data_IF_807084161221
#
_entry.id   IF_807084161221
#
_cell.length_a   1.000
_cell.length_b   1.000
_cell.length_c   1.000
_cell.angle_alpha   90.00
_cell.angle_beta   90.00
_cell.angle_gamma   90.00
#
_symmetry.space_group_name_H-M   'P 1'
#
loop_
_entity.id
_entity.type
_entity.pdbx_description
1 polymer ?
#
# COMPACT_ATOMS: atom_id res chain seq x y z
N UNK A 1 -14.84 2.58 10.32
CA UNK A 1 -14.22 2.46 8.90
C UNK A 1 -14.60 2.04 7.87
N UNK A 2 -15.25 2.34 6.90
CA UNK A 2 -15.43 1.54 5.83
C UNK A 2 -14.49 0.46 5.56
N UNK A 3 -14.39 -0.37 5.45
CA UNK A 3 -13.13 -1.59 5.39
C UNK A 3 -13.56 -1.20 3.22
N UNK A 4 -12.43 -0.90 2.74
CA UNK A 4 -11.88 -1.07 1.55
C UNK A 4 -12.48 -2.61 1.11
N UNK A 5 -13.59 -2.45 0.15
CA UNK A 5 -13.93 -3.63 -0.75
C UNK A 5 -13.17 -4.40 -1.46
N UNK A 6 -12.83 -5.53 -1.70
CA UNK A 6 -11.75 -6.17 -2.68
C UNK A 6 -12.66 -5.62 -4.19
N UNK A 7 -11.90 -5.22 -5.16
CA UNK A 7 -12.09 -5.38 -6.39
C UNK A 7 -12.68 -6.19 -7.01
N UNK A 8 -14.14 -6.79 -7.97
CA UNK A 8 -14.32 -7.93 -8.44
C UNK A 8 -13.83 -7.67 -9.69
N UNK A 9 -13.55 -7.08 -10.47
CA UNK A 9 -13.23 -6.76 -11.65
C UNK A 9 -11.97 -7.47 -12.37
N UNK A 10 -10.68 -7.42 -11.59
CA UNK A 10 -9.76 -8.46 -11.33
C UNK A 10 -9.89 -9.82 -11.72
N UNK A 11 -10.60 -10.52 -10.39
CA UNK A 11 -10.82 -11.57 -10.11
C UNK A 11 -11.70 -12.27 -11.54
N UNK A 12 -12.91 -11.38 -12.17
CA UNK A 12 -13.67 -11.86 -12.90
C UNK A 12 -13.10 -11.70 -14.69
N UNK A 13 -12.35 -10.97 -14.57
CA UNK A 13 -10.88 -11.39 -15.80
C UNK A 13 -10.35 -12.70 -15.90
N UNK A 14 -9.69 -12.83 -14.45
CA UNK A 14 -8.70 -13.95 -14.56
C UNK A 14 -9.71 -15.16 -14.41
N UNK A 15 -11.14 -15.38 -14.13
CA UNK A 15 -11.91 -16.34 -14.19
C UNK A 15 -12.59 -16.68 -15.56
N UNK A 16 -12.33 -15.61 -16.58
CA UNK A 16 -12.76 -15.67 -18.07
C UNK A 16 -11.71 -16.47 -18.79
N UNK A 17 -10.42 -15.83 -18.28
CA UNK A 17 -9.11 -16.20 -19.48
C UNK A 17 -9.00 -17.77 -18.87
N UNK A 18 -8.85 -17.90 -17.72
CA UNK A 18 -8.19 -19.19 -16.98
C UNK A 18 -8.78 -20.61 -16.51
N UNK A 19 -10.42 -20.49 -16.54
CA UNK A 19 -11.57 -20.98 -15.78
C UNK A 19 -11.99 -21.36 -16.77
N UNK A 20 -12.83 -22.75 -17.06
CA UNK A 20 -13.89 -23.30 -17.69
C UNK A 20 -15.02 -23.02 -17.15
N UNK A 21 -16.67 -22.70 -17.68
CA UNK A 21 -17.47 -22.23 -17.72
C UNK A 21 -17.71 -23.36 -16.02
N UNK A 22 -17.40 -24.19 -16.26
CA UNK A 22 -17.69 -25.23 -14.70
C UNK A 22 -16.99 -24.94 -13.36
N UNK A 23 -15.74 -24.73 -14.04
CA UNK A 23 -14.62 -24.09 -12.77
C UNK A 23 -15.69 -23.06 -12.00
N UNK A 24 -15.65 -21.93 -13.09
CA UNK A 24 -16.22 -20.60 -12.56
C UNK A 24 -17.25 -20.55 -11.86
N UNK A 25 -19.13 -21.80 -12.12
CA UNK A 25 -19.95 -21.92 -11.31
C UNK A 25 -18.94 -22.55 -9.77
N UNK A 26 -18.46 -23.42 -9.91
CA UNK A 26 -18.20 -24.07 -8.80
C UNK A 26 -17.35 -23.05 -7.74
N UNK A 27 -16.46 -21.97 -8.51
CA UNK A 27 -15.83 -21.35 -7.54
C UNK A 27 -16.59 -19.95 -7.08
N UNK A 28 -17.41 -19.70 -7.89
CA UNK A 28 -18.62 -18.58 -7.20
C UNK A 28 -19.58 -19.83 -6.28
N UNK A 29 -20.29 -20.82 -6.23
CA UNK A 29 -20.89 -21.72 -5.45
C UNK A 29 -20.03 -21.26 -4.24
N UNK A 30 -19.12 -21.74 -4.12
CA UNK A 30 -18.45 -21.82 -2.79
C UNK A 30 -18.14 -20.21 -2.39
N UNK A 31 -18.16 -19.38 -2.74
CA UNK A 31 -18.48 -17.81 -2.88
C UNK A 31 -20.11 -17.85 -1.91
N UNK A 32 -21.16 -18.52 -2.04
CA UNK A 32 -22.32 -18.82 -1.38
C UNK A 32 -23.05 -17.63 -2.21
N UNK A 33 -22.73 -17.95 -3.42
CA UNK A 33 -23.80 -16.74 -4.65
C UNK A 33 -24.87 -17.78 -5.26
N UNK A 34 -25.99 -17.17 -5.40
CA UNK A 34 -27.39 -17.98 -5.26
C UNK A 34 -27.19 -18.51 -6.74
N UNK A 35 -26.83 -19.65 -6.75
CA UNK A 35 -26.63 -21.05 -7.82
C UNK A 35 -28.35 -21.23 -8.62
N UNK A 36 -29.58 -21.11 -7.55
CA UNK A 36 -31.03 -21.15 -8.49
C UNK A 36 -30.80 -20.16 -9.53
N UNK A 37 -30.11 -18.57 -9.19
CA UNK A 37 -30.53 -17.94 -10.51
C UNK A 37 -29.63 -18.05 -11.57
N UNK A 38 -28.48 -19.12 -11.22
CA UNK A 38 -27.37 -19.60 -12.05
C UNK A 38 -27.85 -21.09 -13.03
N UNK A 39 -28.72 -21.37 -12.02
CA UNK A 39 -29.04 -23.22 -12.97
C UNK A 39 -29.92 -22.92 -14.27
N UNK A 40 -30.32 -22.28 -14.77
CA UNK A 40 -31.00 -22.19 -16.63
C UNK A 40 -29.62 -22.00 -17.26
N UNK A 41 -28.29 -21.39 -16.69
CA UNK A 41 -27.19 -21.33 -17.34
C UNK A 41 -26.42 -22.60 -17.78
N UNK A 42 -26.45 -23.13 -18.53
CA UNK A 42 -25.81 -24.65 -18.72
C UNK A 42 -25.08 -24.08 -20.39
N UNK A 43 -23.96 -24.55 -19.95
CA UNK A 43 -22.78 -25.14 -21.48
C UNK A 43 -23.40 -26.29 -22.11
N UNK A 44 -23.93 -26.15 -23.01
CA UNK A 44 -24.59 -27.01 -24.57
C UNK A 44 -23.48 -27.28 -25.22
N UNK A 45 -23.66 -28.21 -26.36
CA UNK A 45 -23.16 -27.93 -27.75
C UNK A 45 -23.66 -27.24 -28.70
N UNK A 46 -24.90 -27.24 -28.69
CA UNK A 46 -25.77 -26.25 -29.34
C UNK A 46 -26.62 -25.68 -28.32
N UNK A 47 -27.08 -24.23 -28.56
CA UNK A 47 -28.00 -23.26 -27.96
C UNK A 47 -27.60 -23.09 -26.45
N UNK A 48 -26.34 -23.76 -25.91
CA UNK A 48 -25.67 -23.14 -24.58
C UNK A 48 -25.72 -22.00 -24.23
N UNK A 49 -25.78 -21.55 -22.99
CA UNK A 49 -24.91 -20.38 -22.47
C UNK A 49 -23.90 -20.26 -22.69
N UNK A 50 -23.08 -19.08 -22.67
CA UNK A 50 -21.88 -18.49 -23.27
C UNK A 50 -20.87 -17.97 -21.80
N UNK A 51 -19.73 -18.36 -21.58
CA UNK A 51 -19.08 -17.93 -20.31
C UNK A 51 -19.53 -16.35 -20.26
N UNK A 52 -19.68 -15.69 -21.30
CA UNK A 52 -19.57 -14.05 -20.62
C UNK A 52 -21.23 -14.08 -20.14
N UNK A 53 -22.39 -14.89 -21.05
CA UNK A 53 -23.70 -14.94 -19.93
C UNK A 53 -23.63 -14.98 -19.01
N UNK A 54 -22.75 -16.27 -18.50
CA UNK A 54 -22.28 -16.89 -16.97
C UNK A 54 -21.97 -15.74 -16.21
N UNK A 55 -20.82 -15.17 -16.54
CA UNK A 55 -20.26 -13.64 -15.82
C UNK A 55 -21.60 -12.72 -15.56
N UNK A 56 -21.77 -12.30 -16.27
CA UNK A 56 -22.73 -10.90 -16.67
C UNK A 56 -24.11 -11.35 -15.06
N UNK A 57 -24.25 -12.79 -15.51
CA UNK A 57 -25.40 -12.75 -14.24
C UNK A 57 -24.57 -12.69 -12.49
N UNK A 58 -23.67 -13.67 -12.60
CA UNK A 58 -22.66 -13.45 -11.94
C UNK A 58 -22.61 -11.75 -11.25
N UNK A 59 -22.09 -11.09 -12.41
CA UNK A 59 -21.62 -9.60 -11.95
C UNK A 59 -23.44 -8.48 -11.51
N UNK A 60 -24.56 -9.08 -12.09
CA UNK A 60 -25.58 -8.89 -11.89
C UNK A 60 -25.48 -9.16 -9.75
N UNK A 61 -25.70 -10.15 -9.54
CA UNK A 61 -25.64 -11.02 -8.22
C UNK A 61 -24.74 -10.03 -7.12
N UNK A 62 -23.09 -9.93 -8.05
CA UNK A 62 -21.86 -9.34 -6.84
C UNK A 62 -22.32 -8.02 -7.03
N UNK A 63 -23.32 -6.95 -8.07
CA UNK A 63 -23.64 -5.91 -7.97
C UNK A 63 -24.63 -6.01 -6.73
N UNK A 64 -25.42 -6.61 -6.84
CA UNK A 64 -26.29 -6.89 -5.51
C UNK A 64 -26.02 -7.19 -4.01
N UNK A 65 -24.82 -7.26 -3.72
CA UNK A 65 -24.09 -7.30 -2.71
C UNK A 65 -24.03 -6.38 -2.30
N UNK A 66 -23.71 -6.05 -0.68
CA UNK A 66 -22.95 -4.74 0.17
C UNK A 66 -21.45 -5.46 0.33
N UNK A 67 -21.03 -4.51 0.83
CA UNK A 67 -19.23 -4.06 0.87
C UNK A 67 -18.46 -5.18 1.56
N UNK A 68 -19.67 -5.63 2.74
CA UNK A 68 -18.71 -6.93 3.38
C UNK A 68 -18.81 -7.86 2.77
N UNK A 69 -20.07 -8.48 2.30
CA UNK A 69 -20.31 -9.77 2.07
C UNK A 69 -19.71 -9.46 0.53
N UNK A 70 -19.44 -8.61 -0.54
CA UNK A 70 -18.88 -8.58 -1.43
C UNK A 70 -17.06 -8.87 -1.53
N UNK A 71 -16.83 -8.46 -0.03
CA UNK A 71 -15.53 -8.74 0.03
C UNK A 71 -15.22 -10.28 0.51
N UNK A 72 -16.50 -10.59 1.19
CA UNK A 72 -16.22 -12.70 1.76
C UNK A 72 -15.83 -13.33 0.50
N UNK A 73 -17.59 -12.86 -0.29
CA UNK A 73 -17.03 -13.44 -1.77
C UNK A 73 -15.89 -13.53 -2.37
N UNK A 74 -15.72 -12.32 -2.90
CA UNK A 74 -14.01 -12.13 -3.72
C UNK A 74 -12.82 -12.94 -3.02
N UNK A 75 -13.17 -12.94 -1.54
CA UNK A 75 -11.81 -13.70 -0.74
C UNK A 75 -11.82 -15.39 -1.25
N UNK A 76 -13.07 -16.11 -0.68
CA UNK A 76 -13.12 -17.13 -1.37
C UNK A 76 -13.61 -17.54 -2.85
N UNK A 77 -13.61 -16.56 -3.76
CA UNK A 77 -13.49 -17.13 -5.45
C UNK A 77 -11.72 -16.76 -5.41
N UNK A 78 -11.16 -15.95 -4.99
CA UNK A 78 -9.39 -15.92 -4.75
C UNK A 78 -8.71 -17.13 -4.13
N UNK A 79 -9.32 -17.86 -2.71
CA UNK A 79 -8.70 -18.98 -2.53
C UNK A 79 -9.35 -20.43 -3.55
N UNK A 80 -10.28 -20.80 -3.96
CA UNK A 80 -10.95 -21.26 -4.54
C UNK A 80 -10.00 -21.54 -6.34
N UNK A 81 -9.79 -20.30 -6.32
CA UNK A 81 -8.85 -19.96 -7.81
C UNK A 81 -7.48 -20.61 -7.90
N UNK A 82 -6.77 -20.39 -6.48
CA UNK A 82 -5.09 -20.20 -6.03
C UNK A 82 -5.03 -22.23 -5.94
N UNK A 83 -6.53 -23.00 -5.45
CA UNK A 83 -6.16 -23.94 -4.94
C UNK A 83 -6.54 -25.03 -6.11
N UNK A 84 -7.15 -24.26 -7.33
CA UNK A 84 -7.25 -25.10 -8.28
C UNK A 84 -6.41 -25.44 -9.40
N UNK A 85 -5.88 -24.15 -9.32
CA UNK A 85 -4.45 -23.56 -10.90
C UNK A 85 -3.88 -22.51 -9.67
N UNK A 86 -2.63 -23.13 -8.98
CA UNK A 86 -1.38 -22.62 -8.51
C UNK A 86 -1.03 -21.71 -9.78
N UNK A 87 -0.93 -21.74 -10.63
CA UNK A 87 -0.10 -20.94 -12.02
C UNK A 87 -0.93 -19.74 -11.81
N UNK A 88 -1.76 -19.34 -11.18
CA UNK A 88 -2.56 -18.27 -11.65
C UNK A 88 -2.59 -17.47 -10.16
N UNK A 89 -1.47 -17.94 -9.36
CA UNK A 89 -1.26 -16.94 -8.60
C UNK A 89 -0.36 -15.90 -8.89
N UNK A 90 0.62 -15.91 -9.93
CA UNK A 90 1.18 -14.38 -10.04
C UNK A 90 0.51 -13.61 -10.88
N UNK A 91 -0.62 -13.85 -11.69
CA UNK A 91 -1.07 -13.16 -12.11
C UNK A 91 -1.90 -12.40 -11.41
N UNK A 92 -3.05 -12.69 -10.66
CA UNK A 92 -3.55 -12.35 -9.63
C UNK A 92 -3.16 -11.58 -8.41
N UNK A 93 -2.06 -11.42 -7.80
CA UNK A 93 -0.80 -11.01 -7.13
C UNK A 93 -0.43 -9.74 -8.11
N UNK A 94 0.03 -9.90 -9.21
CA UNK A 94 -0.03 -8.70 -9.91
C UNK A 94 -1.12 -7.63 -9.87
N UNK A 95 -2.18 -8.40 -10.22
CA UNK A 95 -3.49 -7.31 -10.50
C UNK A 95 -3.77 -7.00 -9.81
N UNK A 96 -3.94 -7.79 -8.04
CA UNK A 96 -4.36 -7.18 -7.06
C UNK A 96 -3.63 -6.07 -6.19
N UNK A 97 -2.48 -6.78 -6.26
CA UNK A 97 -1.27 -5.16 -5.95
C UNK A 97 -1.49 -4.15 -6.48
N UNK A 98 -2.05 -4.35 -7.43
CA UNK A 98 -2.28 -2.65 -8.51
C UNK A 98 -3.49 -2.05 -7.98
N UNK A 99 -4.45 -3.18 -6.51
CA UNK A 99 -5.58 -2.12 -6.15
C UNK A 99 -5.87 -2.24 -5.23
N UNK A 100 -4.74 -2.20 -4.12
CA UNK A 100 -3.84 -2.50 -2.76
C UNK A 100 -4.13 -3.90 -2.35
N UNK A 101 -3.85 -4.69 -2.89
CA UNK A 101 -4.24 -6.24 -2.44
C UNK A 101 -3.21 -7.14 -2.28
N UNK A 102 -2.97 -7.95 -1.60
CA UNK A 102 -1.86 -8.73 -1.98
C UNK A 102 -2.15 -10.37 -0.56
N UNK A 103 -1.42 -11.18 -1.38
CA UNK A 103 -1.67 -12.28 -0.60
C UNK A 103 -0.19 -12.56 0.00
N UNK A 104 -1.38 -13.21 1.19
CA UNK A 104 -0.22 -14.05 2.70
C UNK A 104 -0.77 -15.27 2.59
N UNK A 105 -0.03 -16.18 1.98
CA UNK A 105 -0.62 -17.61 2.07
C UNK A 105 -1.93 -17.62 0.78
N UNK A 106 -3.16 -18.16 1.40
CA UNK A 106 -4.04 -18.03 1.11
C UNK A 106 -4.70 -16.98 1.27
N UNK A 107 -4.37 -16.07 2.38
CA UNK A 107 -5.21 -14.86 2.90
C UNK A 107 -4.76 -13.97 1.93
N UNK A 108 -6.32 -13.46 1.19
CA UNK A 108 -6.01 -11.80 0.45
C UNK A 108 -5.93 -10.67 1.92
N UNK A 109 -5.19 -10.09 2.20
CA UNK A 109 -4.87 -8.77 2.72
C UNK A 109 -4.91 -7.59 1.97
N UNK A 110 -5.40 -6.27 2.66
CA UNK A 110 -5.22 -5.36 1.80
C UNK A 110 -3.85 -4.91 2.22
N UNK A 111 -3.12 -3.94 1.01
CA UNK A 111 -1.88 -3.32 0.90
C UNK A 111 -2.08 -2.30 1.50
N UNK A 112 -2.44 -2.08 2.63
CA UNK A 112 -2.18 -1.11 3.45
C UNK A 112 -0.96 0.12 4.07
N UNK A 113 -0.74 -0.17 2.54
CA UNK A 113 0.72 0.67 2.33
C UNK A 113 1.13 2.52 2.82
N UNK A 114 -0.10 3.08 2.67
CA UNK A 114 -0.67 4.50 3.15
C UNK A 114 -2.21 4.14 3.32
N UNK A 115 -2.24 4.54 4.42
CA UNK A 115 -3.91 5.25 4.78
C UNK A 115 -4.27 6.39 4.29
N UNK A 116 -4.98 6.72 3.19
CA UNK A 116 -5.57 7.93 2.68
C UNK A 116 -6.24 8.90 3.63
N UNK A 117 -6.11 8.24 4.88
CA UNK A 117 -6.41 9.48 6.00
C UNK A 117 -5.27 9.91 6.59
N UNK A 118 -4.15 9.46 6.40
CA UNK A 118 -2.87 9.56 6.83
C UNK A 118 -2.00 11.03 6.06
N UNK A 119 -2.68 11.25 4.80
CA UNK A 119 -1.94 12.25 3.76
C UNK A 119 -2.49 13.60 4.44
N UNK A 120 -3.95 13.48 4.81
CA UNK A 120 -4.48 15.03 5.67
C UNK A 120 -3.55 15.46 6.81
N UNK A 121 -2.60 14.90 7.97
CA UNK A 121 -1.89 14.90 8.55
C UNK A 121 -0.17 15.11 8.50
N UNK A 122 0.19 14.76 6.80
CA UNK A 122 1.24 14.73 6.47
C UNK A 122 1.71 16.41 5.71
N UNK A 123 2.91 16.92 5.48
CA UNK A 123 3.21 18.40 5.15
C UNK A 123 2.49 18.12 3.35
N UNK A 124 1.49 19.43 3.25
CA UNK A 124 1.29 19.39 1.57
C UNK A 124 2.38 19.55 0.94
N UNK A 125 3.45 20.04 0.95
CA UNK A 125 4.65 19.24 0.53
C UNK A 125 5.17 18.12 -0.09
N UNK A 126 4.89 16.79 0.68
CA UNK A 126 5.12 15.81 0.45
C UNK A 126 3.69 14.93 -0.43
N UNK A 127 2.71 15.84 -0.49
CA UNK A 127 1.48 14.68 -0.78
C UNK A 127 1.36 14.35 -2.23
N UNK A 128 1.91 15.13 -3.01
CA UNK A 128 2.08 14.60 -4.46
C UNK A 128 3.07 13.24 -4.85
N UNK A 129 4.16 13.46 -3.69
CA UNK A 129 5.58 12.39 -4.23
C UNK A 129 4.70 11.30 -3.26
N UNK A 130 4.30 11.30 -1.98
CA UNK A 130 3.56 10.54 -1.71
C UNK A 130 2.27 9.25 -2.38
N UNK A 131 1.28 10.17 -3.28
CA UNK A 131 0.81 9.98 -4.31
C UNK A 131 1.30 8.95 -5.10
N UNK A 132 2.67 9.71 -5.59
CA UNK A 132 2.98 8.94 -6.78
C UNK A 132 4.03 7.35 -6.22
N UNK A 133 4.16 7.62 -4.96
CA UNK A 133 4.75 6.45 -4.45
C UNK A 133 3.82 6.12 -4.35
N UNK A 134 2.41 5.76 -3.93
CA UNK A 134 1.71 4.58 -3.98
C UNK A 134 0.96 4.32 -5.11
N UNK A 135 0.70 4.96 -6.15
CA UNK A 135 0.69 4.82 -7.37
C UNK A 135 1.48 3.95 -8.12
N UNK A 136 3.01 4.57 -8.12
CA UNK A 136 4.07 3.64 -8.66
C UNK A 136 4.49 1.56 -8.07
N UNK A 137 4.06 1.76 -6.61
CA UNK A 137 3.92 0.49 -6.10
C UNK A 137 3.16 0.04 -6.49
N UNK A 138 1.53 0.23 -6.24
CA UNK A 138 0.54 -0.57 -7.04
C UNK A 138 0.86 -0.73 -8.65
N UNK A 139 1.63 0.05 -9.57
CA UNK A 139 2.10 -0.01 -10.67
C UNK A 139 3.12 -1.48 -10.50
N UNK A 140 3.99 -1.91 -9.62
CA UNK A 140 4.77 -2.37 -9.91
C UNK A 140 6.37 -2.17 -9.98
N UNK A 141 6.33 -0.66 -10.26
CA UNK A 141 7.48 0.32 -10.11
C UNK A 141 7.94 0.39 -8.65
N UNK A 142 8.67 -0.85 -8.27
CA UNK A 142 9.21 -0.68 -6.98
C UNK A 142 10.30 0.87 -6.71
N UNK A 143 11.11 0.27 -8.05
CA UNK A 143 12.57 1.53 -7.37
C UNK A 143 12.11 3.05 -8.18
N UNK A 144 10.96 3.04 -8.20
CA UNK A 144 10.33 4.30 -8.82
C UNK A 144 9.48 5.02 -7.57
N UNK A 145 8.21 3.77 -7.28
CA UNK A 145 7.84 3.88 -5.64
C UNK A 145 9.09 4.43 -4.59
N UNK A 146 10.11 3.98 -4.44
CA UNK A 146 11.37 3.99 -3.23
C UNK A 146 11.83 5.46 -4.18
N UNK A 147 12.12 5.98 -4.95
CA UNK A 147 12.45 7.28 -5.17
C UNK A 147 11.67 8.29 -5.01
N UNK A 148 10.04 7.77 -5.32
CA UNK A 148 9.54 9.17 -4.75
C UNK A 148 9.28 9.07 -3.13
N UNK A 149 8.75 7.99 -2.44
CA UNK A 149 9.45 8.25 -1.32
C UNK A 149 10.02 8.86 -0.54
N UNK A 150 11.27 8.78 -1.04
CA UNK A 150 12.26 9.66 -0.99
C UNK A 150 12.24 11.11 -1.21
N UNK A 151 11.59 11.32 -2.18
CA UNK A 151 11.34 12.70 -2.87
C UNK A 151 10.19 13.63 -2.13
N UNK A 152 9.06 12.89 -1.52
CA UNK A 152 8.18 13.48 -0.62
C UNK A 152 9.31 14.08 0.66
N UNK A 153 10.33 13.46 1.13
CA UNK A 153 11.26 13.80 1.99
C UNK A 153 11.95 15.12 2.10
N UNK A 154 12.43 15.15 0.77
CA UNK A 154 13.45 15.84 0.05
C UNK A 154 12.35 17.47 -0.65
N UNK A 155 11.08 17.30 -0.37
CA UNK A 155 10.35 18.41 -0.70
C UNK A 155 10.28 18.90 0.68
N UNK A 156 9.48 18.29 1.58
CA UNK A 156 9.51 18.83 3.02
C UNK A 156 11.17 19.46 3.77
N UNK A 157 11.74 18.53 3.64
CA UNK A 157 13.18 19.31 4.08
C UNK A 157 13.56 20.69 3.50
N UNK A 158 13.60 20.26 2.12
CA UNK A 158 13.69 21.72 1.67
C UNK A 158 12.62 23.18 1.66
N UNK A 159 11.47 22.51 1.84
CA UNK A 159 10.65 23.30 2.47
C UNK A 159 11.10 24.58 3.81
N UNK A 160 11.43 23.48 4.94
CA UNK A 160 11.41 23.47 6.01
C UNK A 160 12.63 24.56 5.98
N UNK A 161 14.02 24.12 5.09
CA UNK A 161 15.10 24.62 4.66
C UNK A 161 15.26 26.54 4.31
N UNK A 162 14.16 26.36 3.62
CA UNK A 162 13.75 27.58 3.01
C UNK A 162 12.84 28.50 4.50
N UNK A 163 11.99 27.79 4.94
CA UNK A 163 11.69 29.07 6.20
C UNK A 163 12.08 28.80 7.11
N UNK A 164 12.98 28.26 7.69
CA UNK A 164 13.98 28.33 8.64
C UNK A 164 15.38 28.94 8.47
N UNK A 165 15.82 29.52 6.95
CA UNK A 165 16.61 29.83 7.38
C UNK A 165 17.98 28.84 7.45
N UNK A 166 17.96 27.45 6.85
CA UNK A 166 18.93 26.82 7.61
C UNK A 166 20.00 26.76 6.47
N UNK A 167 20.45 27.26 5.24
CA UNK A 167 21.32 26.95 4.24
C UNK A 167 20.50 26.60 2.68
N UNK A 168 21.37 26.25 2.54
CA UNK A 168 21.46 25.49 0.90
C UNK A 168 21.12 23.49 1.05
N UNK A 169 20.28 23.56 0.90
CA UNK A 169 19.42 21.70 1.43
C UNK A 169 20.49 21.04 0.29
N UNK A 170 20.50 21.36 -1.21
CA UNK A 170 21.29 20.31 -1.66
C UNK A 170 22.48 20.24 -1.36
N UNK A 171 23.25 20.71 -0.28
CA UNK A 171 24.54 20.78 -0.04
C UNK A 171 24.74 19.57 0.76
N UNK A 172 23.48 19.44 1.74
CA UNK A 172 23.25 18.63 2.92
C UNK A 172 22.81 16.94 2.52
N UNK A 173 23.52 16.50 2.86
CA UNK A 173 23.38 14.75 3.38
C UNK A 173 21.79 14.21 3.63
N UNK A 174 21.15 13.35 2.76
CA UNK A 174 19.94 13.22 3.20
C UNK A 174 19.70 13.17 4.77
N UNK A 175 20.74 12.62 5.66
CA UNK A 175 20.06 12.40 7.28
C UNK A 175 20.41 13.76 7.26
N UNK A 176 21.75 14.65 7.34
CA UNK A 176 21.51 16.13 7.87
C UNK A 176 20.68 16.73 7.79
N UNK A 177 19.60 16.52 6.05
CA UNK A 177 18.65 17.30 5.76
C UNK A 177 17.84 16.79 6.64
N UNK A 178 17.14 15.86 7.45
CA UNK A 178 16.45 15.60 8.03
C UNK A 178 16.68 16.14 9.57
N UNK A 179 18.04 15.41 9.88
CA UNK A 179 18.23 16.24 11.02
C UNK A 179 18.66 17.27 11.74
N UNK A 180 18.69 18.40 11.01
CA UNK A 180 18.04 19.57 10.78
C UNK A 180 17.18 20.24 10.71
N UNK A 181 16.20 19.69 9.84
CA UNK A 181 15.36 20.14 9.93
C UNK A 181 14.19 19.35 11.34
N UNK A 182 14.57 18.43 11.65
CA UNK A 182 14.13 17.84 13.16
C UNK A 182 14.24 18.79 14.11
N UNK A 183 15.51 19.38 14.07
CA UNK A 183 15.94 20.38 15.32
C UNK A 183 15.59 21.74 15.26
N UNK A 184 15.17 22.50 14.01
CA UNK A 184 14.67 23.26 13.42
C UNK A 184 13.04 23.45 14.00
N UNK A 185 12.61 22.26 13.69
CA UNK A 185 10.99 21.89 14.22
C UNK A 185 10.78 22.23 15.71
N UNK A 186 12.29 22.26 16.39
CA UNK A 186 12.36 21.83 18.08
C UNK A 186 11.34 20.07 18.09
N UNK A 187 11.36 19.62 17.27
CA UNK A 187 10.56 18.10 17.60
C UNK A 187 10.35 17.34 18.99
N UNK A 188 11.71 17.24 19.75
CA UNK A 188 12.38 16.59 20.63
C UNK A 188 12.13 17.44 21.95
N UNK A 189 12.18 18.86 21.29
CA UNK A 189 11.29 19.62 22.80
C UNK A 189 9.73 19.95 22.67
N UNK A 190 8.79 19.48 22.22
CA UNK A 190 7.68 19.54 22.10
C UNK A 190 7.54 18.02 22.49
N UNK A 191 8.37 16.75 22.24
CA UNK A 191 7.81 15.69 22.65
C UNK A 191 8.00 15.44 23.89
N UNK A 192 9.02 15.93 24.77
CA UNK A 192 9.60 16.04 25.92
C UNK A 192 8.38 16.93 27.00
N UNK A 193 7.97 17.73 26.35
CA UNK A 193 6.18 18.45 26.81
C UNK A 193 5.45 18.19 26.64
N UNK A 194 5.08 17.06 25.74
CA UNK A 194 4.13 15.90 25.92
C UNK A 194 3.98 14.87 26.95
N UNK A 195 4.97 14.56 26.97
CA UNK A 195 5.97 13.24 27.82
C UNK A 195 5.56 13.86 29.50
N UNK A 196 6.12 15.09 29.56
CA UNK A 196 5.83 15.67 30.88
C UNK A 196 4.40 16.39 31.28
N UNK A 197 3.65 17.03 30.50
CA UNK A 197 2.01 16.93 30.42
C UNK A 197 1.72 15.62 30.96
N UNK A 198 1.81 14.32 30.55
CA UNK A 198 0.82 13.18 30.58
C UNK A 198 1.85 12.73 32.12
N UNK A 199 2.72 13.02 32.54
CA UNK A 199 3.44 12.96 34.15
C UNK A 199 4.50 11.75 33.61
N UNK A 200 5.27 12.12 32.63
CA UNK A 200 6.18 11.16 32.71
C UNK A 200 7.15 11.42 33.41
N UNK A 201 8.03 10.63 34.33
CA UNK A 201 9.55 11.83 34.94
C UNK A 201 10.32 11.54 34.11
N UNK A 202 11.42 12.71 34.12
CA UNK A 202 12.81 12.76 33.36
C UNK A 202 13.40 11.20 33.24
N UNK A 203 13.38 10.11 33.89
CA UNK A 203 14.45 9.18 33.90
C UNK A 203 13.92 8.83 32.90
N UNK A 204 12.57 7.91 32.59
CA UNK A 204 11.63 7.51 31.32
C UNK A 204 12.20 8.69 30.02
N UNK A 205 11.37 9.80 29.81
CA UNK A 205 10.97 10.21 28.47
C UNK A 205 12.94 10.74 28.53
N UNK A 206 13.81 11.15 28.60
CA UNK A 206 14.95 11.55 28.65
C UNK A 206 15.78 10.25 27.54
N UNK A 207 15.86 9.12 28.08
CA UNK A 207 16.20 7.71 27.33
C UNK A 207 15.03 7.26 26.15
N UNK A 208 13.94 7.87 26.33
CA UNK A 208 13.01 7.58 24.94
C UNK A 208 13.08 8.82 23.19
N UNK A 209 13.63 9.94 24.15
CA UNK A 209 13.91 10.67 23.27
C UNK A 209 15.11 10.62 22.75
N UNK A 210 16.17 10.04 23.25
CA UNK A 210 17.53 10.18 23.05
C UNK A 210 17.79 8.94 21.65
N UNK A 211 16.65 8.15 22.12
CA UNK A 211 16.13 6.12 21.09
C UNK A 211 15.71 7.04 20.18
N UNK A 212 14.46 7.80 19.88
CA UNK A 212 13.53 8.48 18.85
C UNK A 212 14.84 9.31 17.74
N UNK A 213 15.57 10.25 18.36
CA UNK A 213 16.46 10.85 17.65
C UNK A 213 17.24 9.97 16.74
N UNK A 214 18.24 8.96 17.55
CA UNK A 214 18.72 7.59 17.00
C UNK A 214 18.46 7.18 16.28
N UNK A 215 16.69 6.77 16.07
CA UNK A 215 15.99 5.64 15.25
C UNK A 215 15.69 6.74 13.99
N UNK A 216 15.28 7.82 14.31
CA UNK A 216 15.22 8.70 13.07
C UNK A 216 16.26 9.08 12.31
N UNK A 217 17.38 9.08 12.78
CA UNK A 217 19.03 9.24 12.02
C UNK A 217 19.47 8.18 11.09
N UNK A 218 18.86 6.77 11.94
CA UNK A 218 19.06 5.54 11.62
C UNK A 218 18.17 5.42 10.24
N UNK A 219 16.57 5.82 10.03
CA UNK A 219 16.18 5.17 9.71
C UNK A 219 16.22 6.28 7.81
N UNK A 220 16.76 7.54 8.23
CA UNK A 220 17.16 8.21 7.43
C UNK A 220 19.03 7.70 6.51
N UNK A 221 19.10 7.34 6.78
CA UNK A 221 20.51 6.07 7.13
C UNK A 221 20.50 5.21 5.85
N UNK A 222 19.15 4.44 6.46
CA UNK A 222 18.73 3.31 5.84
C UNK A 222 17.74 3.39 4.31
N UNK A 223 17.04 4.63 4.38
CA UNK A 223 16.52 5.06 2.94
C UNK A 223 17.25 5.47 2.19
N UNK A 224 18.61 6.54 2.83
CA UNK A 224 19.36 6.83 1.19
C UNK A 224 20.39 6.15 0.76
N UNK A 225 20.17 5.06 1.34
CA UNK A 225 21.24 3.86 0.88
C UNK A 225 20.41 3.03 0.25
N UNK A 226 19.35 2.76 0.34
CA UNK A 226 18.17 1.87 -0.45
C UNK A 226 17.75 2.85 -1.77
N UNK A 227 17.73 4.55 -1.65
CA UNK A 227 17.35 5.07 -3.02
C UNK A 227 19.00 5.05 -3.59
N UNK A 228 19.55 5.02 -3.20
CA UNK A 228 20.99 5.30 -3.70
C UNK A 228 21.30 3.92 -4.75
N UNK A 229 21.21 2.44 -3.73
CA UNK A 229 21.22 1.06 -4.68
C UNK A 229 20.23 0.41 -5.45
N UNK A 230 18.68 0.99 -5.15
CA UNK A 230 17.41 0.23 -5.42
C UNK A 230 16.86 1.41 -6.26
N UNK A 231 16.65 2.90 -6.27
CA UNK A 231 16.27 3.54 -6.81
C UNK A 231 16.62 4.25 -8.25
N UNK A 232 15.55 3.67 -8.42
CA UNK A 232 15.85 3.83 -10.42
C UNK A 232 14.65 4.02 -10.90
N UNK A 233 14.52 4.90 -11.43
CA UNK A 233 12.99 5.44 -12.15
C UNK A 233 13.07 5.13 -13.41
N UNK A 234 13.97 4.21 -14.12
CA UNK A 234 13.98 3.30 -15.45
C UNK A 234 13.93 2.07 -14.76
N UNK A 235 13.96 1.45 -14.04
CA UNK A 235 14.25 -0.46 -13.11
C UNK A 235 14.83 -1.18 -13.71
N UNK A 236 16.02 -0.39 -13.68
CA UNK A 236 17.10 -1.36 -14.14
C UNK A 236 18.09 -1.80 -13.06
N UNK A 237 17.92 -1.04 -11.83
CA UNK A 237 18.45 -1.91 -11.01
C UNK A 237 17.71 -3.05 -9.95
N UNK A 238 18.15 -4.21 -9.33
CA UNK A 238 17.86 -5.11 -8.85
C UNK A 238 17.14 -4.58 -7.66
N UNK A 239 15.98 -4.55 -6.90
CA UNK A 239 14.90 -4.27 -6.25
C UNK A 239 14.73 -5.48 -5.26
N UNK A 240 14.69 -5.38 -3.91
CA UNK A 240 14.13 -5.99 -3.26
C UNK A 240 12.84 -5.50 -2.24
N UNK A 241 11.50 -6.34 -3.08
CA UNK A 241 10.48 -5.82 -2.56
C UNK A 241 10.27 -5.21 -0.98
N UNK A 242 10.77 -6.51 0.12
CA UNK A 242 10.66 -6.05 1.27
C UNK A 242 11.07 -4.78 1.82
N UNK A 243 12.35 -4.64 1.36
CA UNK A 243 12.93 -3.41 1.35
C UNK A 243 12.15 -1.67 1.37
N UNK A 244 11.57 -2.09 -0.07
CA UNK A 244 10.80 -0.99 -0.21
C UNK A 244 9.61 -0.51 0.26
N UNK A 245 8.83 -1.44 0.67
CA UNK A 245 7.87 -1.57 1.82
C UNK A 245 8.19 -0.90 2.77
N UNK A 246 9.15 -1.72 3.30
CA UNK A 246 9.97 -0.65 5.06
C UNK A 246 10.21 0.53 4.65
N UNK A 247 10.96 1.02 3.24
CA UNK A 247 11.47 2.31 3.08
C UNK A 247 10.22 3.20 2.79
N UNK A 248 8.76 2.54 2.57
CA UNK A 248 7.91 3.72 2.60
C UNK A 248 7.22 3.62 3.32
N UNK A 249 7.12 3.05 4.95
CA UNK A 249 7.15 2.86 6.04
C UNK A 249 7.91 4.02 6.62
N UNK A 250 8.84 3.97 6.44
CA UNK A 250 10.13 5.04 7.26
C UNK A 250 9.47 6.46 6.84
N UNK A 251 9.43 6.29 5.64
CA UNK A 251 9.00 7.64 5.09
C UNK A 251 7.64 8.28 5.44
N UNK A 252 6.98 7.50 5.36
CA UNK A 252 5.60 7.94 6.23
C UNK A 252 5.37 8.33 7.57
N UNK A 253 6.84 7.50 8.38
CA UNK A 253 7.19 8.22 10.04
C UNK A 253 7.62 9.44 10.12
N UNK A 254 8.73 9.60 9.28
CA UNK A 254 9.91 10.43 9.04
C UNK A 254 8.98 12.26 8.86
N UNK A 255 8.11 11.68 7.27
CA UNK A 255 6.96 12.96 6.94
C UNK A 255 6.09 13.01 8.19
N UNK A 256 5.71 12.24 9.46
CA UNK A 256 4.59 12.89 10.52
C UNK A 256 5.30 13.36 11.32
N UNK A 257 6.93 12.79 11.99
CA UNK A 257 7.94 13.97 12.58
C UNK A 257 7.96 14.75 12.01
N UNK A 258 7.86 15.18 10.83
CA UNK A 258 8.31 16.99 10.38
C UNK A 258 6.89 17.73 10.30
N UNK A 259 5.40 16.59 9.93
CA UNK A 259 4.24 17.21 9.73
C UNK A 259 4.19 17.94 11.32
N UNK A 260 3.56 19.45 11.04
CA UNK A 260 3.30 19.83 12.26
C UNK A 260 2.79 18.99 13.31
N UNK A 261 3.19 18.52 14.92
CA UNK A 261 2.54 18.30 15.79
C UNK A 261 2.91 19.55 16.77
#
# INVERSE_FOLDING_TARGET
MPAQSIPWAPIRSTLTEKFSFGDIKQIVGYGDLDMARLAHLEQKPQRGATKSQLLSEIDRQVGEMDDKRRSEFVFICCEEMMRRRPEVIEELDRVLSRVGWKFSGTALIPVEIFDAAELADLPEAAHADIQKAASRLRDGDLGGALSAACGALDAVTGDIYHRHGLGDAGKASFQERIRRSIDALQVKDRLIRELTEIGWDESDYKPLSANIDGSLNQAAFVMQKLRTDMGDVHGTKPVIAALVYDAIKWSSLLLRMLATR
#
